data_IF_934117919865
#
_entry.id   IF_934117919865
#
_cell.length_a   1.000
_cell.length_b   1.000
_cell.length_c   1.000
_cell.angle_alpha   90.00
_cell.angle_beta   90.00
_cell.angle_gamma   90.00
#
_symmetry.space_group_name_H-M   'P 1'
#
loop_
_entity.id
_entity.type
_entity.pdbx_description
1 polymer ?
#
# COMPACT_ATOMS: atom_id res chain seq x y z
N UNK A 1 55.37 45.50 28.60
CA UNK A 1 53.63 44.91 29.09
C UNK A 1 53.63 43.67 28.19
N UNK A 2 52.61 42.82 28.47
CA UNK A 2 52.52 41.10 28.36
C UNK A 2 52.04 40.55 27.55
N UNK A 3 52.37 39.09 27.32
CA UNK A 3 51.85 38.07 27.19
C UNK A 3 50.53 38.14 26.19
N UNK A 4 50.59 37.11 24.94
CA UNK A 4 49.28 36.06 25.35
C UNK A 4 49.96 35.26 24.02
N UNK A 5 49.87 33.66 25.08
CA UNK A 5 49.75 32.60 23.97
C UNK A 5 48.64 32.50 23.42
N UNK A 6 48.62 32.00 21.93
CA UNK A 6 47.71 31.70 21.38
C UNK A 6 47.81 29.34 21.52
N UNK A 7 46.63 29.35 21.99
CA UNK A 7 47.15 27.53 22.59
C UNK A 7 45.94 26.96 21.30
N UNK A 8 46.29 25.95 20.83
CA UNK A 8 46.41 24.93 20.33
C UNK A 8 45.02 24.48 20.60
N UNK A 9 43.90 24.05 19.99
CA UNK A 9 42.60 23.49 19.89
C UNK A 9 42.55 22.60 18.85
N UNK A 10 42.62 22.06 18.54
CA UNK A 10 42.66 20.68 17.25
C UNK A 10 41.62 19.84 17.98
N UNK A 11 40.33 20.28 17.13
CA UNK A 11 38.86 20.06 17.33
C UNK A 11 38.83 18.15 16.82
N UNK A 12 39.26 17.37 17.15
CA UNK A 12 39.16 16.04 16.47
C UNK A 12 37.75 15.67 16.85
N UNK A 13 37.01 15.97 16.07
CA UNK A 13 35.32 15.06 16.05
C UNK A 13 35.93 13.67 15.32
N UNK A 14 35.67 12.73 16.57
CA UNK A 14 35.64 11.28 16.21
C UNK A 14 33.89 11.10 16.24
N UNK A 15 34.21 11.16 14.20
CA UNK A 15 32.62 10.69 13.98
C UNK A 15 33.21 8.82 14.22
N UNK A 16 32.35 8.16 15.53
CA UNK A 16 31.83 7.29 15.20
C UNK A 16 30.46 6.98 14.99
N UNK A 17 30.18 6.85 13.76
CA UNK A 17 29.32 6.89 12.83
C UNK A 17 29.06 5.61 12.91
N UNK A 18 27.78 5.05 13.25
CA UNK A 18 27.32 3.86 14.05
C UNK A 18 27.00 3.28 12.28
N UNK A 19 27.51 1.89 12.07
CA UNK A 19 26.98 1.38 11.04
C UNK A 19 25.09 0.73 11.06
N UNK A 20 25.08 2.22 10.69
CA UNK A 20 22.73 1.70 10.06
C UNK A 20 23.26 0.46 9.40
N UNK A 21 23.33 -0.80 9.39
CA UNK A 21 22.53 -1.63 8.19
C UNK A 21 21.71 -1.09 8.80
N UNK A 22 20.89 -0.52 7.53
CA UNK A 22 19.45 -0.01 7.48
C UNK A 22 19.01 -1.39 7.26
N UNK A 23 18.26 -2.35 7.40
CA UNK A 23 16.77 -2.89 7.71
C UNK A 23 16.19 -2.51 6.56
N UNK A 24 16.33 -2.90 5.10
CA UNK A 24 15.72 -1.93 4.38
C UNK A 24 14.63 -3.23 4.26
N UNK A 25 13.59 -3.15 5.70
CA UNK A 25 12.29 -4.04 5.86
C UNK A 25 11.69 -2.56 4.97
N UNK A 26 10.74 -2.66 3.88
CA UNK A 26 10.25 -3.81 3.82
C UNK A 26 9.86 -3.52 1.74
N UNK A 27 10.26 -4.42 0.99
CA UNK A 27 9.62 -4.01 -0.48
C UNK A 27 8.30 -4.94 0.19
N UNK A 28 7.23 -4.37 0.05
CA UNK A 28 5.90 -5.50 -0.15
C UNK A 28 5.53 -5.98 -0.69
N UNK A 29 6.85 -7.08 -1.05
CA UNK A 29 6.40 -8.17 -2.06
C UNK A 29 6.17 -9.29 -1.27
N UNK A 30 4.73 -10.08 -2.20
CA UNK A 30 4.30 -10.90 -1.24
C UNK A 30 5.57 -12.17 -1.26
N UNK A 31 5.90 -12.62 -0.13
CA UNK A 31 6.65 -14.18 -0.34
C UNK A 31 6.16 -14.92 -0.61
N UNK A 32 6.77 -16.36 0.14
CA UNK A 32 6.37 -17.51 -0.51
C UNK A 32 4.82 -18.01 -0.06
N UNK A 33 4.29 -18.71 -1.19
CA UNK A 33 2.94 -18.32 -0.85
C UNK A 33 2.64 -19.76 0.50
N UNK A 34 3.49 -20.55 0.24
CA UNK A 34 3.36 -21.80 1.18
C UNK A 34 3.40 -21.51 2.45
N UNK A 35 3.98 -20.70 3.17
CA UNK A 35 4.28 -20.09 4.42
C UNK A 35 2.79 -19.50 4.56
N UNK A 36 2.46 -18.52 3.99
CA UNK A 36 0.83 -17.52 4.08
C UNK A 36 -0.15 -19.07 4.24
N UNK A 37 -0.06 -19.99 3.61
CA UNK A 37 -0.93 -20.79 3.94
C UNK A 37 -1.05 -21.85 4.73
N UNK A 38 0.36 -21.87 5.25
CA UNK A 38 0.13 -23.02 6.17
C UNK A 38 0.61 -21.53 8.43
N UNK A 39 0.21 -20.44 7.61
CA UNK A 39 0.36 -19.42 8.42
C UNK A 39 -1.19 -19.40 9.44
N UNK A 40 -0.67 -19.77 11.41
CA UNK A 40 -2.02 -19.60 11.72
C UNK A 40 -2.61 -18.27 12.38
N UNK A 41 -1.68 -17.43 12.20
CA UNK A 41 -1.78 -15.86 12.18
C UNK A 41 -3.19 -15.49 11.35
N UNK A 42 -3.08 -16.19 10.20
CA UNK A 42 -3.55 -15.58 9.16
C UNK A 42 -5.65 -16.20 9.00
N UNK A 43 -6.22 -15.34 9.69
CA UNK A 43 -8.08 -15.90 9.70
C UNK A 43 -7.82 -17.17 8.02
N UNK A 44 -8.93 -18.13 8.43
CA UNK A 44 -8.92 -19.39 7.44
C UNK A 44 -9.90 -18.70 6.15
N UNK A 45 -10.63 -17.72 6.54
CA UNK A 45 -11.77 -16.97 5.83
C UNK A 45 -10.91 -16.38 4.34
N UNK A 46 -9.28 -15.52 4.45
CA UNK A 46 -8.69 -15.23 3.80
C UNK A 46 -7.88 -16.06 3.23
N UNK A 47 -7.42 -17.36 3.69
CA UNK A 47 -6.96 -18.83 3.39
C UNK A 47 -7.89 -19.53 2.27
N UNK A 48 -9.20 -19.62 2.70
CA UNK A 48 -10.29 -20.08 1.39
C UNK A 48 -10.62 -19.16 0.69
N UNK A 49 -10.58 -17.66 0.42
CA UNK A 49 -11.01 -16.98 -0.74
C UNK A 49 -9.71 -17.04 -1.47
N UNK A 50 -8.27 -17.14 -0.78
CA UNK A 50 -7.15 -17.62 -2.04
C UNK A 50 -7.11 -18.47 -2.62
N UNK A 51 -7.66 -19.40 -2.19
CA UNK A 51 -8.01 -20.64 -2.89
C UNK A 51 -9.19 -21.05 -3.52
N UNK A 52 -9.93 -20.17 -3.74
CA UNK A 52 -10.99 -20.18 -4.42
C UNK A 52 -12.44 -20.51 -4.01
N UNK A 53 -12.29 -21.05 -2.88
CA UNK A 53 -13.21 -21.87 -2.20
C UNK A 53 -14.36 -21.03 -1.38
N UNK A 54 -14.28 -19.79 -1.30
CA UNK A 54 -15.44 -18.98 -0.96
C UNK A 54 -16.01 -18.14 -2.27
N UNK A 55 -16.90 -18.74 -2.34
CA UNK A 55 -17.84 -18.01 -3.35
C UNK A 55 -18.10 -16.61 -2.46
N UNK A 56 -18.16 -15.23 -3.50
CA UNK A 56 -17.91 -13.73 -2.50
C UNK A 56 -19.29 -13.49 -1.82
N UNK A 57 -20.11 -14.34 -2.05
CA UNK A 57 -21.38 -13.65 -1.12
C UNK A 57 -21.47 -13.43 0.31
N UNK A 58 -20.22 -13.35 1.18
CA UNK A 58 -20.21 -13.13 2.52
C UNK A 58 -19.65 -11.63 2.78
N UNK A 59 -20.31 -10.64 2.49
CA UNK A 59 -19.88 -9.42 3.03
C UNK A 59 -18.57 -9.03 4.12
N UNK A 60 -19.18 -9.60 5.33
CA UNK A 60 -18.54 -9.69 6.23
C UNK A 60 -16.75 -10.19 5.81
N UNK A 61 -16.69 -11.29 4.76
CA UNK A 61 -15.29 -12.10 4.63
C UNK A 61 -14.22 -10.83 3.54
N UNK A 62 -14.98 -10.13 2.75
CA UNK A 62 -14.14 -8.70 2.41
C UNK A 62 -13.92 -7.80 3.01
N UNK A 63 -15.42 -7.22 4.25
CA UNK A 63 -14.60 -6.30 5.02
C UNK A 63 -13.25 -6.73 5.87
N UNK A 64 -13.30 -8.02 6.18
CA UNK A 64 -11.79 -8.70 6.95
C UNK A 64 -10.73 -8.81 6.07
N UNK A 65 -10.63 -9.05 4.82
CA UNK A 65 -9.64 -8.92 3.83
C UNK A 65 -9.25 -7.32 4.07
N UNK A 66 -9.93 -6.26 3.51
CA UNK A 66 -9.89 -4.73 3.55
C UNK A 66 -9.10 -4.82 4.32
N UNK A 67 -9.68 -4.69 6.12
CA UNK A 67 -9.26 -4.59 6.92
C UNK A 67 -7.62 -5.02 7.07
N UNK A 68 -7.64 -6.26 7.22
CA UNK A 68 -6.42 -7.37 7.57
C UNK A 68 -4.74 -6.72 6.61
N UNK A 69 -5.17 -5.70 5.27
CA UNK A 69 -4.44 -4.65 4.71
C UNK A 69 -3.84 -3.74 5.63
N UNK A 70 -4.39 -3.53 6.25
CA UNK A 70 -4.17 -2.32 7.58
C UNK A 70 -3.25 -3.15 8.75
N UNK A 71 -3.34 -4.26 8.17
CA UNK A 71 -2.31 -4.96 9.76
C UNK A 71 -0.70 -4.00 9.53
N UNK A 72 0.00 -4.32 11.24
CA UNK A 72 1.26 -3.82 11.77
C UNK A 72 1.70 -4.93 11.35
N UNK A 73 1.31 -6.29 10.78
CA UNK A 73 2.10 -7.58 10.48
C UNK A 73 3.17 -7.05 9.42
N UNK A 74 4.47 -6.62 8.89
CA UNK A 74 4.91 -6.35 7.76
C UNK A 74 5.25 -7.78 6.84
N UNK A 75 4.96 -8.80 7.62
CA UNK A 75 5.38 -10.33 6.96
C UNK A 75 4.23 -10.48 6.29
N UNK A 76 2.79 -10.57 7.10
CA UNK A 76 1.61 -11.37 6.56
C UNK A 76 0.83 -9.77 5.65
N UNK A 77 1.28 -8.68 5.53
CA UNK A 77 0.43 -7.44 4.81
C UNK A 77 0.64 -7.55 3.50
N UNK A 78 1.64 -8.09 2.50
CA UNK A 78 2.08 -8.34 1.16
C UNK A 78 0.61 -9.84 1.07
N UNK A 79 0.22 -10.42 2.22
CA UNK A 79 -0.22 -11.48 1.53
C UNK A 79 -2.13 -10.96 1.46
N UNK A 80 -2.26 -10.32 2.50
CA UNK A 80 -3.60 -9.83 2.36
C UNK A 80 -4.07 -8.93 1.30
N UNK A 81 -2.65 -8.06 1.19
CA UNK A 81 -2.67 -7.02 -0.36
C UNK A 81 -2.87 -7.96 -1.44
N UNK A 82 -2.48 -8.95 -1.47
CA UNK A 82 -2.46 -10.08 -2.58
C UNK A 82 -3.72 -10.58 -2.96
N UNK A 83 -4.68 -10.80 -2.08
CA UNK A 83 -5.80 -11.47 -1.86
C UNK A 83 -6.89 -10.60 -1.97
N UNK A 84 -6.58 -9.24 -1.85
CA UNK A 84 -7.32 -7.75 -2.27
C UNK A 84 -6.96 -7.80 -3.46
N UNK A 85 -6.00 -8.17 -3.71
CA UNK A 85 -5.41 -7.61 -5.39
C UNK A 85 -6.68 -8.74 -6.79
N UNK A 86 -6.83 -10.34 -5.80
CA UNK A 86 -7.52 -10.95 -6.65
C UNK A 86 -8.80 -10.70 -6.92
N UNK A 87 -9.50 -10.01 -5.12
CA UNK A 87 -10.87 -9.53 -5.20
C UNK A 87 -11.24 -8.45 -5.76
N UNK A 88 -10.26 -7.90 -6.54
CA UNK A 88 -10.51 -7.02 -7.44
C UNK A 88 -10.22 -7.53 -8.86
N UNK A 89 -9.66 -8.03 -8.94
CA UNK A 89 -9.78 -8.53 -10.38
C UNK A 89 -11.06 -9.46 -10.54
N UNK A 90 -11.67 -10.20 -9.64
CA UNK A 90 -12.32 -10.86 -9.55
C UNK A 90 -13.46 -10.03 -9.78
N UNK A 91 -14.03 -8.96 -9.05
CA UNK A 91 -14.91 -8.12 -8.21
C UNK A 91 -16.20 -8.56 -9.14
N UNK A 92 -17.63 -9.22 -8.51
CA UNK A 92 -18.55 -9.32 -9.07
C UNK A 92 -19.48 -7.96 -8.27
N UNK A 93 -20.28 -7.74 -9.24
CA UNK A 93 -21.28 -5.96 -9.11
C UNK A 93 -21.36 -6.36 -7.50
N UNK A 94 -22.17 -7.46 -6.77
CA UNK A 94 -22.42 -6.80 -5.55
C UNK A 94 -21.28 -5.91 -4.24
N UNK A 95 -19.90 -6.35 -4.40
CA UNK A 95 -18.83 -5.82 -3.60
C UNK A 95 -18.26 -4.81 -4.14
N UNK A 96 -18.61 -4.21 -5.26
CA UNK A 96 -17.85 -3.17 -6.26
C UNK A 96 -17.68 -1.98 -5.27
N UNK A 97 -18.40 -1.52 -4.30
CA UNK A 97 -18.65 -0.36 -3.27
C UNK A 97 -17.95 -0.52 -2.60
N UNK A 98 -17.94 -1.62 -1.74
CA UNK A 98 -17.05 -1.81 -0.37
C UNK A 98 -15.50 -1.90 -0.57
N UNK A 99 -15.29 -2.41 -2.24
CA UNK A 99 -13.61 -2.81 -2.08
C UNK A 99 -13.55 -1.93 -2.48
N UNK A 100 -13.97 -0.56 -3.81
CA UNK A 100 -14.07 0.29 -4.12
C UNK A 100 -13.29 1.27 -3.44
N UNK A 101 -13.87 1.89 -1.65
CA UNK A 101 -13.93 2.10 -0.55
C UNK A 101 -12.96 1.98 -0.16
N UNK A 102 -12.42 0.67 0.01
CA UNK A 102 -11.84 0.08 1.05
C UNK A 102 -10.04 -0.03 -0.10
N UNK A 103 -10.29 0.38 -0.95
CA UNK A 103 -8.66 0.38 -2.23
C UNK A 103 -8.62 2.21 -1.87
N UNK A 104 -9.48 2.70 -1.65
CA UNK A 104 -9.34 4.32 -1.77
C UNK A 104 -8.88 4.80 -0.58
N UNK A 105 -9.50 4.34 0.53
CA UNK A 105 -9.09 4.61 1.80
C UNK A 105 -7.68 3.81 2.17
N UNK A 106 -6.95 2.75 1.79
CA UNK A 106 -6.07 2.06 1.84
C UNK A 106 -4.57 3.15 0.94
N UNK A 107 -5.33 3.31 -0.32
CA UNK A 107 -4.41 4.37 -1.12
C UNK A 107 -4.41 5.55 0.02
N UNK A 108 -4.89 6.36 0.44
CA UNK A 108 -4.94 7.57 0.95
C UNK A 108 -4.27 7.41 2.26
N UNK A 109 -4.58 6.48 3.31
CA UNK A 109 -3.72 6.10 4.22
C UNK A 109 -2.29 5.55 4.37
N UNK A 110 -1.75 4.53 3.57
CA UNK A 110 -1.01 3.62 3.44
C UNK A 110 -0.14 3.55 1.97
N UNK A 111 -0.19 5.06 1.33
CA UNK A 111 0.39 5.23 -0.25
C UNK A 111 1.64 4.44 -0.04
N UNK A 112 2.44 4.65 0.48
CA UNK A 112 3.94 4.13 0.32
C UNK A 112 4.00 2.27 0.42
N UNK A 113 2.65 1.36 0.72
CA UNK A 113 2.94 0.17 0.92
C UNK A 113 1.94 -0.10 -0.37
N UNK A 114 1.21 0.27 -0.59
CA UNK A 114 0.70 0.15 -1.94
C UNK A 114 1.65 0.16 -3.03
N UNK A 115 1.85 1.56 -2.85
CA UNK A 115 3.85 1.77 -4.38
C UNK A 115 4.48 0.35 -4.34
N UNK A 116 4.78 -0.02 -3.14
CA UNK A 116 5.99 -1.57 -2.92
C UNK A 116 5.41 -1.85 -3.37
N UNK A 117 3.88 -2.33 -2.84
CA UNK A 117 3.42 -3.75 -3.07
C UNK A 117 3.11 -3.86 -4.94
N UNK A 118 2.54 -2.78 -5.74
CA UNK A 118 2.49 -2.44 -6.87
C UNK A 118 3.74 -2.57 -8.05
N UNK A 119 4.50 -1.89 -7.06
CA UNK A 119 6.29 -1.95 -8.15
C UNK A 119 6.88 -3.34 -8.02
N UNK A 120 6.31 -4.47 -6.82
CA UNK A 120 6.72 -5.82 -6.56
C UNK A 120 6.99 -6.44 -8.10
N UNK A 121 8.67 -6.75 -8.21
CA UNK A 121 7.94 -7.56 -9.33
C UNK A 121 7.97 -9.18 -8.64
N UNK A 122 6.80 -9.20 -8.82
CA UNK A 122 6.15 -10.71 -8.38
C UNK A 122 5.17 -11.41 -9.25
N UNK A 123 5.51 -13.00 -9.56
CA UNK A 123 4.50 -13.41 -10.63
C UNK A 123 3.34 -13.91 -9.71
N UNK A 124 3.03 -13.42 -8.20
CA UNK A 124 2.01 -13.93 -7.67
C UNK A 124 1.16 -12.73 -7.95
N UNK A 125 1.19 -11.58 -8.63
CA UNK A 125 0.11 -10.69 -9.15
C UNK A 125 -0.02 -10.73 -10.12
N UNK A 126 -1.71 -10.51 -10.19
CA UNK A 126 -2.23 -10.65 -11.22
C UNK A 126 -1.85 -9.49 -12.63
N UNK A 127 -1.78 -10.03 -13.81
CA UNK A 127 -1.39 -9.21 -14.72
C UNK A 127 -2.38 -7.51 -14.67
N UNK A 128 -1.44 -6.42 -15.25
CA UNK A 128 -2.12 -5.38 -14.84
C UNK A 128 -2.91 -4.93 -13.40
N UNK A 129 -2.19 -5.23 -12.34
CA UNK A 129 -3.02 -5.40 -11.17
C UNK A 129 -2.97 -3.75 -10.91
N UNK A 130 -1.81 -2.98 -10.86
CA UNK A 130 -2.35 -1.70 -10.80
C UNK A 130 -2.90 -1.51 -11.52
N UNK A 131 -3.38 -1.14 -12.27
CA UNK A 131 -4.01 -0.69 -13.31
C UNK A 131 -5.85 -1.16 -12.74
N UNK A 132 -5.75 -2.24 -12.33
CA UNK A 132 -7.65 -2.73 -11.64
C UNK A 132 -6.86 -2.01 -10.81
N UNK A 133 -6.67 -1.95 -9.77
CA UNK A 133 -6.58 -0.95 -8.14
C UNK A 133 -7.04 0.73 -8.73
N UNK A 134 -6.51 0.99 -9.34
CA UNK A 134 -6.49 2.57 -9.82
C UNK A 134 -7.70 2.53 -10.80
N UNK A 135 -8.30 1.51 -11.03
CA UNK A 135 -9.53 1.54 -11.93
C UNK A 135 -11.11 1.75 -10.86
N UNK A 136 -10.24 0.70 -10.17
CA UNK A 136 -11.39 0.56 -8.99
C UNK A 136 -11.75 1.29 -7.69
N UNK A 137 -10.53 2.34 -7.63
CA UNK A 137 -10.34 3.75 -6.95
C UNK A 137 -11.33 5.05 -7.88
N UNK A 138 -10.71 4.57 -8.92
CA UNK A 138 -11.83 5.58 -10.35
C UNK A 138 -13.23 5.35 -10.20
N UNK A 139 -13.42 3.90 -10.20
CA UNK A 139 -14.86 3.61 -10.10
C UNK A 139 -15.74 4.51 -8.45
N UNK A 140 -14.75 4.30 -7.63
CA UNK A 140 -15.38 5.14 -6.37
C UNK A 140 -15.18 6.27 -6.13
N UNK A 141 -14.59 6.98 -7.20
CA UNK A 141 -15.11 8.45 -6.86
C UNK A 141 -15.95 8.61 -8.20
N UNK A 142 -16.38 8.08 -9.36
CA UNK A 142 -17.57 8.20 -9.50
C UNK A 142 -18.66 8.07 -9.06
N UNK A 143 -18.36 6.85 -8.39
CA UNK A 143 -19.61 6.74 -7.51
C UNK A 143 -20.27 7.87 -6.61
N UNK A 144 -18.66 8.15 -5.83
CA UNK A 144 -19.48 9.03 -4.55
C UNK A 144 -19.36 10.26 -4.58
N UNK A 145 -18.56 10.92 -5.97
CA UNK A 145 -18.65 12.10 -5.95
C UNK A 145 -18.90 12.96 -6.98
N UNK A 146 -20.38 12.26 -7.75
CA UNK A 146 -21.28 12.64 -8.95
C UNK A 146 -21.24 14.17 -9.57
N UNK A 147 -20.70 14.11 -10.61
CA UNK A 147 -20.35 16.10 -11.05
C UNK A 147 -19.27 16.71 -9.98
N UNK A 148 -18.82 16.19 -9.30
CA UNK A 148 -17.34 16.96 -8.57
C UNK A 148 -16.07 16.00 -8.29
N UNK A 149 -16.31 15.02 -9.17
CA UNK A 149 -14.90 14.17 -9.66
C UNK A 149 -13.71 14.32 -9.30
N UNK A 150 -13.51 15.43 -10.05
CA UNK A 150 -12.09 16.62 -10.05
C UNK A 150 -11.68 16.76 -8.74
N UNK A 151 -12.66 17.49 -7.92
CA UNK A 151 -12.02 17.76 -6.72
C UNK A 151 -12.11 16.69 -5.51
N UNK A 152 -12.82 15.79 -5.86
CA UNK A 152 -12.87 14.46 -4.98
C UNK A 152 -11.44 13.91 -5.25
N UNK A 153 -10.90 13.99 -6.34
CA UNK A 153 -9.64 13.11 -7.07
C UNK A 153 -8.71 14.11 -6.35
N UNK A 154 -8.31 15.44 -6.08
CA UNK A 154 -7.59 16.37 -5.70
C UNK A 154 -7.37 16.09 -4.16
N UNK A 155 -9.05 16.29 -3.41
CA UNK A 155 -8.54 15.82 -2.32
C UNK A 155 -8.14 14.41 -1.83
N UNK A 156 -8.20 13.25 -2.30
CA UNK A 156 -7.63 11.74 -2.09
C UNK A 156 -6.35 11.91 -2.42
N UNK A 157 -6.13 13.06 -3.45
CA UNK A 157 -4.45 13.05 -3.62
C UNK A 157 -3.76 13.49 -2.77
N UNK A 158 -4.08 14.98 -2.20
CA UNK A 158 -3.52 15.57 -0.76
C UNK A 158 -3.30 14.36 0.22
N UNK A 159 -4.48 13.93 0.53
CA UNK A 159 -4.51 12.73 1.44
C UNK A 159 -3.28 11.86 1.65
N UNK A 160 -3.31 11.03 0.56
CA UNK A 160 -1.98 10.28 -0.03
C UNK A 160 -0.66 10.92 0.09
N UNK A 161 -0.93 12.24 -0.63
CA UNK A 161 0.47 12.96 -0.79
C UNK A 161 1.53 13.23 0.67
N UNK A 162 0.28 13.48 1.65
CA UNK A 162 0.99 14.09 2.98
C UNK A 162 1.74 13.15 3.55
N UNK A 163 0.99 11.65 3.38
CA UNK A 163 1.22 10.68 3.99
C UNK A 163 2.95 9.93 3.06
N UNK A 164 2.85 9.82 1.61
CA UNK A 164 4.17 9.34 1.19
C UNK A 164 4.91 9.80 1.29
N UNK A 165 6.25 9.08 1.44
CA UNK A 165 7.93 9.15 1.18
C UNK A 165 7.91 9.93 0.50
N UNK A 166 9.46 10.25 0.64
CA UNK A 166 9.43 11.18 -0.64
C UNK A 166 10.15 10.96 -2.02
N UNK A 167 10.68 9.67 -1.76
CA UNK A 167 10.69 8.83 -2.63
C UNK A 167 9.71 7.83 -3.67
N UNK A 168 8.77 8.10 -3.24
CA UNK A 168 7.62 7.51 -3.44
C UNK A 168 6.88 8.60 -4.33
N UNK A 169 6.84 9.80 -4.14
CA UNK A 169 5.47 10.52 -4.59
C UNK A 169 6.07 10.61 -5.88
N UNK A 170 6.95 10.28 -6.68
CA UNK A 170 6.90 10.15 -8.39
C UNK A 170 5.42 9.52 -8.75
N UNK A 171 5.80 8.11 -7.83
CA UNK A 171 5.20 6.87 -8.63
C UNK A 171 3.32 7.51 -7.86
N UNK A 172 3.19 7.65 -7.00
CA UNK A 172 1.96 8.75 -6.43
C UNK A 172 1.68 9.17 -7.42
N UNK A 173 2.02 10.33 -8.68
CA UNK A 173 1.32 11.25 -9.07
C UNK A 173 1.48 10.14 -10.30
N UNK A 174 1.99 9.46 -10.66
CA UNK A 174 1.38 8.95 -11.75
C UNK A 174 0.25 7.82 -11.63
N UNK A 175 0.03 7.06 -10.54
CA UNK A 175 -1.34 6.60 -10.27
C UNK A 175 -2.00 7.41 -9.75
N UNK A 176 -2.37 8.60 -9.43
CA UNK A 176 -3.64 9.37 -9.35
C UNK A 176 -3.64 9.93 -11.05
N UNK A 177 -2.57 10.39 -11.49
CA UNK A 177 -2.85 10.22 -13.36
C UNK A 177 -3.89 9.13 -13.85
N UNK A 178 -3.49 7.97 -13.31
CA UNK A 178 -3.73 6.53 -13.82
C UNK A 178 -5.70 6.43 -13.22
N UNK A 179 -5.76 6.83 -12.11
CA UNK A 179 -6.84 7.45 -11.69
C UNK A 179 -8.04 8.45 -12.27
N UNK A 180 -7.14 9.47 -12.59
CA UNK A 180 -7.89 10.62 -13.39
C UNK A 180 -8.53 10.29 -14.71
N UNK A 181 -7.28 9.59 -15.76
CA UNK A 181 -7.70 9.20 -16.69
C UNK A 181 -9.07 7.80 -16.57
N UNK A 182 -9.32 7.55 -15.75
CA UNK A 182 -10.62 6.60 -15.31
C UNK A 182 -11.64 7.36 -14.97
N UNK A 183 -11.30 8.62 -15.01
CA UNK A 183 -12.45 9.35 -14.32
C UNK A 183 -13.35 9.60 -15.58
#
# INVERSE_FOLDING_TARGET
MPFTFLRFTVFVCVLAGILIVGNQACAQAPGNIKDYLTNKEIPKVIIDYYNGKLKPADELNILAALDSMSSRNAELRPFYMLVVSKMVEKSISAWKDDLGKGCKEFMEQRPDYLIEFLNAQSPLLPPGCADKWMNKIADEIKRTCEGREKDCLSRSYQSAWTRCRASNKATLSVLYKKIEAGL
#
